data_IF_759452618736
#
_entry.id   IF_759452618736
#
_cell.length_a   1.000
_cell.length_b   1.000
_cell.length_c   1.000
_cell.angle_alpha   90.00
_cell.angle_beta   90.00
_cell.angle_gamma   90.00
#
_symmetry.space_group_name_H-M   'P 1'
#
loop_
_entity.id
_entity.type
_entity.pdbx_description
1 polymer ?
#
# COMPACT_ATOMS: atom_id res chain seq x y z
N UNK A 1 -15.14 36.26 -10.07
CA UNK A 1 -16.01 37.20 -10.06
C UNK A 1 -15.38 37.92 -8.66
N UNK A 2 -15.62 39.49 -8.09
CA UNK A 2 -15.43 39.96 -7.42
C UNK A 2 -16.62 40.53 -6.51
N UNK A 3 -16.42 40.43 -5.22
CA UNK A 3 -17.74 40.87 -4.22
C UNK A 3 -16.84 41.28 -2.93
N UNK A 4 -17.62 42.48 -2.71
CA UNK A 4 -17.29 42.96 -1.44
C UNK A 4 -17.76 41.73 0.20
N UNK A 5 -17.56 42.23 1.76
CA UNK A 5 -17.64 41.28 2.26
C UNK A 5 -18.99 41.48 2.71
N UNK A 6 -19.85 42.73 2.92
CA UNK A 6 -21.09 42.74 3.43
C UNK A 6 -22.26 42.29 2.19
N UNK A 7 -21.64 41.63 1.02
CA UNK A 7 -23.11 41.33 -0.11
C UNK A 7 -22.28 39.54 0.31
N UNK A 8 -21.31 39.42 0.56
CA UNK A 8 -20.68 37.93 1.06
C UNK A 8 -21.97 37.57 2.47
N UNK A 9 -22.07 37.84 3.26
CA UNK A 9 -22.49 38.18 4.46
C UNK A 9 -24.27 37.97 4.28
N UNK A 10 -24.90 38.89 3.21
CA UNK A 10 -26.46 39.32 3.24
C UNK A 10 -26.73 38.05 2.37
N UNK A 11 -25.95 37.28 1.19
CA UNK A 11 -26.20 36.61 0.25
C UNK A 11 -25.29 35.32 -0.03
N UNK A 12 -25.06 34.79 1.15
CA UNK A 12 -24.02 33.51 1.20
C UNK A 12 -24.15 32.34 0.29
N UNK A 13 -25.32 32.17 1.00
CA UNK A 13 -25.87 30.66 -0.34
C UNK A 13 -25.63 31.15 -1.81
N UNK A 14 -26.19 32.41 -2.12
CA UNK A 14 -26.14 32.56 -3.46
C UNK A 14 -24.74 31.93 -3.98
N UNK A 15 -23.76 32.47 -3.55
CA UNK A 15 -22.64 32.78 -3.74
C UNK A 15 -21.68 31.26 -3.61
N UNK A 16 -22.15 30.51 -2.77
CA UNK A 16 -22.18 29.06 -2.59
C UNK A 16 -22.28 28.16 -3.93
N UNK A 17 -23.86 28.61 -4.38
CA UNK A 17 -24.06 28.33 -6.03
C UNK A 17 -23.02 28.86 -6.87
N UNK A 18 -22.37 30.20 -6.87
CA UNK A 18 -21.91 30.75 -7.86
C UNK A 18 -20.33 30.12 -7.81
N UNK A 19 -19.98 29.51 -7.00
CA UNK A 19 -18.65 28.96 -6.43
C UNK A 19 -18.75 27.36 -7.42
N UNK A 20 -19.53 27.15 -7.96
CA UNK A 20 -20.14 25.82 -9.00
C UNK A 20 -19.05 26.33 -10.04
N UNK A 21 -19.78 27.98 -10.75
CA UNK A 21 -19.16 28.12 -12.06
C UNK A 21 -17.93 28.53 -12.13
N UNK A 22 -17.40 29.69 -11.10
CA UNK A 22 -16.55 30.64 -10.81
C UNK A 22 -15.72 30.85 -9.91
N UNK A 23 -14.64 31.03 -9.36
CA UNK A 23 -13.68 31.61 -8.45
C UNK A 23 -14.19 33.27 -7.93
N UNK A 24 -14.66 33.36 -6.45
CA UNK A 24 -15.04 34.27 -6.10
C UNK A 24 -13.75 35.39 -5.32
N UNK A 25 -13.79 36.14 -5.43
CA UNK A 25 -12.79 37.14 -4.68
C UNK A 25 -13.59 37.98 -3.83
N UNK A 26 -13.47 37.42 -2.67
CA UNK A 26 -13.94 39.02 -1.64
C UNK A 26 -13.55 39.88 -1.16
N UNK A 27 -13.55 41.38 -1.54
CA UNK A 27 -13.01 42.30 -1.34
C UNK A 27 -13.50 43.30 0.27
N UNK A 28 -12.35 43.92 0.86
CA UNK A 28 -12.58 44.70 1.96
C UNK A 28 -11.54 46.50 1.55
N UNK A 29 -12.83 47.34 2.03
CA UNK A 29 -12.13 48.81 1.56
C UNK A 29 -11.67 48.56 0.35
N UNK A 30 -11.57 48.03 -0.93
CA UNK A 30 -11.18 47.91 -2.32
C UNK A 30 -10.03 47.06 -2.05
N UNK A 31 -9.43 46.39 -0.63
CA UNK A 31 -8.52 45.27 -1.26
C UNK A 31 -9.02 43.85 -1.54
N UNK A 32 -8.63 43.04 -1.68
CA UNK A 32 -9.06 41.86 -2.04
C UNK A 32 -8.30 41.17 -0.46
N UNK A 33 -9.54 40.21 0.21
CA UNK A 33 -8.64 39.98 1.64
C UNK A 33 -9.32 38.63 1.50
N UNK A 34 -10.20 38.07 0.83
CA UNK A 34 -10.47 36.15 0.72
C UNK A 34 -10.71 36.18 -0.52
N UNK A 35 -10.52 34.61 -1.10
CA UNK A 35 -11.29 34.18 -1.86
C UNK A 35 -12.09 32.89 -1.74
N UNK A 36 -12.50 32.63 -2.24
CA UNK A 36 -14.20 31.34 -1.80
C UNK A 36 -14.24 31.20 -3.21
N UNK A 37 -13.17 29.62 -3.27
CA UNK A 37 -12.87 28.92 -4.36
C UNK A 37 -14.10 27.26 -4.38
N UNK A 38 -14.76 26.68 -5.06
CA UNK A 38 -15.66 25.67 -4.56
C UNK A 38 -14.42 24.73 -4.04
N UNK A 39 -14.64 24.57 -2.77
CA UNK A 39 -14.11 22.96 -2.24
C UNK A 39 -14.15 21.69 -2.93
N UNK A 40 -13.32 21.29 -3.64
CA UNK A 40 -13.59 19.76 -4.30
C UNK A 40 -12.76 19.36 -2.63
N UNK A 41 -13.63 18.12 -2.32
CA UNK A 41 -12.48 17.17 -1.44
C UNK A 41 -11.00 16.95 -2.27
N UNK A 42 -10.21 17.06 -1.66
CA UNK A 42 -8.92 16.45 -2.23
C UNK A 42 -9.51 15.03 -3.09
N UNK A 43 -9.74 15.11 -4.39
CA UNK A 43 -9.42 13.59 -4.55
C UNK A 43 -8.44 13.66 -4.66
N UNK A 44 -7.88 13.14 -4.36
CA UNK A 44 -7.17 12.03 -4.11
C UNK A 44 -7.87 10.61 -4.81
N UNK A 45 -7.23 10.36 -5.58
CA UNK A 45 -8.01 9.41 -6.61
C UNK A 45 -7.89 7.74 -5.81
N UNK A 46 -8.62 7.96 -4.12
CA UNK A 46 -8.33 7.19 -3.54
C UNK A 46 -9.40 5.92 -3.82
N UNK A 47 -8.67 4.68 -4.06
CA UNK A 47 -9.63 3.68 -3.97
C UNK A 47 -10.23 2.90 -2.57
N UNK A 48 -11.52 3.46 -1.91
CA UNK A 48 -11.99 2.67 -0.53
C UNK A 48 -12.15 1.93 -0.69
N UNK A 49 -11.44 0.96 0.35
CA UNK A 49 -11.91 -0.21 0.37
C UNK A 49 -13.55 -0.75 0.53
N UNK A 50 -14.25 0.36 0.82
CA UNK A 50 -16.02 0.00 1.09
C UNK A 50 -16.63 0.63 -0.45
N UNK A 51 -16.46 1.23 -1.60
CA UNK A 51 -16.49 1.85 -2.49
C UNK A 51 -16.58 1.10 -3.64
N UNK A 52 -17.92 0.57 -3.98
CA UNK A 52 -19.02 -0.30 -5.31
C UNK A 52 -17.72 0.27 -6.69
N UNK A 53 -17.09 0.16 -7.51
CA UNK A 53 -16.34 0.37 -8.61
C UNK A 53 -16.57 1.55 -9.16
N UNK A 54 -15.75 2.27 -8.57
CA UNK A 54 -14.92 3.43 -9.34
C UNK A 54 -13.87 3.11 -9.93
N UNK A 55 -14.06 3.25 -11.70
CA UNK A 55 -12.48 3.16 -12.16
C UNK A 55 -11.91 4.70 -12.54
N UNK A 56 -10.89 4.73 -11.50
CA UNK A 56 -10.17 5.92 -11.83
C UNK A 56 -9.63 5.85 -12.70
N UNK A 57 -9.26 6.29 -13.73
CA UNK A 57 -8.49 6.45 -14.72
C UNK A 57 -7.34 7.20 -14.86
N UNK A 58 -6.79 8.24 -13.94
CA UNK A 58 -5.78 8.60 -13.75
C UNK A 58 -4.80 8.14 -12.75
N UNK A 59 -3.49 7.52 -13.77
CA UNK A 59 -2.61 7.12 -12.93
C UNK A 59 -1.59 8.36 -12.31
N UNK A 60 -0.44 8.30 -11.70
CA UNK A 60 -0.08 9.52 -10.98
C UNK A 60 1.60 9.21 -11.32
N UNK A 61 2.16 9.52 -11.28
CA UNK A 61 3.58 9.65 -11.08
C UNK A 61 4.02 9.59 -10.09
N UNK A 62 5.41 8.98 -9.76
CA UNK A 62 5.94 9.00 -8.35
C UNK A 62 6.42 9.94 -7.19
N UNK A 63 6.45 11.14 -8.31
CA UNK A 63 6.82 12.65 -7.16
C UNK A 63 5.27 13.00 -7.36
N UNK A 64 4.23 12.60 -7.99
CA UNK A 64 3.13 13.21 -7.19
C UNK A 64 2.77 12.32 -6.49
N UNK A 65 3.06 10.87 -6.11
CA UNK A 65 2.72 9.96 -4.67
C UNK A 65 3.49 10.96 -3.59
N UNK A 66 4.64 11.05 -3.71
CA UNK A 66 5.64 11.82 -2.94
C UNK A 66 5.14 12.99 -2.07
N UNK A 67 4.50 14.31 -3.00
CA UNK A 67 4.05 15.38 -2.92
C UNK A 67 2.66 14.43 -2.10
N UNK A 68 1.97 13.67 -2.51
CA UNK A 68 0.58 12.98 -1.70
C UNK A 68 1.20 13.21 -0.47
N UNK A 69 2.13 11.79 -0.23
CA UNK A 69 2.44 11.77 1.09
C UNK A 69 3.15 12.34 2.03
N UNK A 70 3.76 13.49 1.55
CA UNK A 70 4.02 15.00 2.09
C UNK A 70 3.04 15.87 3.01
N UNK A 71 1.91 15.66 2.14
CA UNK A 71 0.73 16.15 2.41
C UNK A 71 -0.10 15.86 3.21
N UNK A 72 -0.07 14.16 4.05
CA UNK A 72 -1.41 13.81 4.75
C UNK A 72 -0.57 12.51 5.65
N UNK A 73 -1.32 12.28 6.85
CA UNK A 73 -0.80 11.85 7.74
C UNK A 73 -1.03 10.24 7.29
N UNK A 74 -1.81 10.06 6.40
CA UNK A 74 -2.13 8.78 5.71
C UNK A 74 -1.37 7.85 5.13
N UNK A 75 -1.28 6.55 4.89
CA UNK A 75 -0.77 5.99 4.63
C UNK A 75 -0.82 5.09 3.55
N UNK A 76 -0.69 5.12 2.34
CA UNK A 76 -0.54 5.15 1.01
C UNK A 76 0.29 4.19 0.46
N UNK A 77 -0.46 3.24 -0.90
CA UNK A 77 0.50 2.56 -1.77
C UNK A 77 0.23 2.92 -2.96
N UNK A 78 1.23 3.02 -3.86
CA UNK A 78 0.86 3.28 -5.22
C UNK A 78 1.09 1.74 -6.50
N UNK A 79 0.49 1.54 -6.83
CA UNK A 79 0.35 0.09 -7.66
C UNK A 79 -0.05 0.30 -9.44
N UNK A 80 1.05 0.57 -10.18
CA UNK A 80 0.86 1.01 -11.74
C UNK A 80 0.05 2.23 -11.92
N UNK A 81 0.52 3.08 -10.64
CA UNK A 81 -0.12 4.48 -10.62
C UNK A 81 -0.79 4.73 -10.24
N UNK A 82 -1.54 3.75 -9.77
CA UNK A 82 -2.79 3.28 -9.55
C UNK A 82 -3.02 4.09 -7.68
N UNK A 83 -3.13 5.06 -7.09
CA UNK A 83 -3.16 4.96 -5.17
C UNK A 83 -4.32 3.95 -4.71
N UNK A 84 -3.76 3.31 -3.57
CA UNK A 84 -4.69 2.55 -2.39
C UNK A 84 -4.60 3.31 -0.88
N UNK A 85 -5.57 3.58 -0.73
CA UNK A 85 -5.54 3.89 0.73
C UNK A 85 -5.04 3.14 1.57
N UNK A 86 -4.54 2.65 2.56
CA UNK A 86 -4.80 1.33 3.59
C UNK A 86 -4.46 2.32 4.62
N UNK A 87 -6.07 1.38 4.84
CA UNK A 87 -6.92 1.27 7.12
C UNK A 87 -5.53 1.39 7.73
N UNK A 88 -6.35 0.75 8.76
CA UNK A 88 -5.37 1.23 10.03
C UNK A 88 -5.62 -1.19 10.52
N UNK A 89 -4.68 -2.05 10.52
CA UNK A 89 -5.00 -3.48 10.68
C UNK A 89 -5.47 -3.21 11.96
N UNK A 90 -6.27 -4.05 12.00
CA UNK A 90 -7.32 -4.74 13.29
C UNK A 90 -6.36 -5.81 13.87
N UNK A 91 -6.76 -5.88 15.73
CA UNK A 91 -5.77 -6.91 16.42
C UNK A 91 -5.58 -8.21 15.52
N UNK A 92 -6.82 -9.15 15.67
CA UNK A 92 -6.35 -10.37 14.52
C UNK A 92 -5.14 -10.58 13.73
N UNK A 93 -5.14 -9.35 12.92
CA UNK A 93 -3.91 -9.52 12.20
C UNK A 93 -2.76 -8.68 12.51
N UNK A 94 -2.92 -7.84 13.74
CA UNK A 94 -1.62 -7.58 14.16
C UNK A 94 -0.83 -8.63 15.05
N UNK A 95 -1.79 -9.76 15.89
CA UNK A 95 -1.11 -11.25 16.11
C UNK A 95 -0.87 -11.74 15.31
N UNK A 96 -1.34 -11.77 14.21
CA UNK A 96 -0.78 -13.31 13.11
C UNK A 96 0.54 -12.38 12.60
N UNK A 97 0.60 -11.24 12.30
CA UNK A 97 2.04 -10.63 11.72
C UNK A 97 2.84 -10.63 12.73
N UNK A 98 2.58 -10.58 13.97
CA UNK A 98 3.74 -10.53 14.87
C UNK A 98 4.01 -12.27 15.02
N UNK A 99 3.17 -12.83 15.07
CA UNK A 99 3.66 -14.84 15.28
C UNK A 99 4.81 -14.93 14.03
N UNK A 100 4.29 -14.66 12.52
CA UNK A 100 5.19 -14.87 11.42
C UNK A 100 6.46 -13.79 11.64
N UNK A 101 6.25 -13.12 12.03
CA UNK A 101 7.72 -12.04 12.45
C UNK A 101 8.52 -12.77 13.34
N UNK A 102 8.05 -13.12 15.06
CA UNK A 102 8.93 -13.76 15.72
C UNK A 102 9.78 -14.96 15.09
N UNK A 103 8.64 -16.00 14.13
CA UNK A 103 9.27 -17.12 13.47
C UNK A 103 10.45 -16.69 12.59
N UNK A 104 10.09 -15.75 12.02
CA UNK A 104 11.53 -15.45 11.10
C UNK A 104 12.60 -14.48 11.76
N UNK A 105 12.27 -14.03 12.74
CA UNK A 105 13.45 -13.16 13.51
C UNK A 105 13.97 -14.18 14.08
N UNK A 106 13.70 -15.21 14.69
CA UNK A 106 14.46 -16.07 14.83
C UNK A 106 15.42 -17.05 13.91
N UNK A 107 14.33 -17.39 12.71
CA UNK A 107 15.28 -18.16 11.60
C UNK A 107 16.37 -17.00 10.74
N UNK A 108 15.95 -16.15 10.94
CA UNK A 108 17.30 -14.58 10.18
C UNK A 108 18.29 -14.26 11.23
N UNK A 109 18.53 -14.77 12.15
CA UNK A 109 18.85 -14.48 13.51
C UNK A 109 20.58 -14.44 12.97
N UNK A 110 21.50 -13.73 12.95
CA UNK A 110 22.83 -14.30 12.05
C UNK A 110 22.98 -14.63 11.06
N UNK A 111 22.19 -14.12 9.95
CA UNK A 111 21.99 -14.47 8.50
C UNK A 111 21.93 -13.38 8.04
N UNK A 112 22.52 -12.81 6.75
CA UNK A 112 22.48 -11.94 5.87
C UNK A 112 21.47 -10.91 5.65
N UNK A 113 20.22 -12.01 5.74
CA UNK A 113 18.60 -11.04 5.61
C UNK A 113 17.61 -11.07 6.55
N UNK A 114 17.29 -10.03 6.43
CA UNK A 114 16.43 -9.47 7.42
C UNK A 114 15.12 -9.48 7.70
N UNK A 115 14.23 -9.69 8.13
CA UNK A 115 12.46 -9.54 8.13
C UNK A 115 12.36 -8.54 8.98
N UNK A 116 11.64 -8.04 8.05
CA UNK A 116 10.88 -6.45 8.54
C UNK A 116 9.56 -6.21 8.52
N UNK A 117 8.67 -5.81 9.70
CA UNK A 117 7.09 -5.49 9.13
C UNK A 117 6.59 -3.99 8.53
N UNK A 118 5.79 -4.12 8.49
CA UNK A 118 4.80 -2.70 8.21
C UNK A 118 4.80 -1.76 9.64
N UNK A 119 4.86 -0.73 9.30
CA UNK A 119 5.21 0.31 8.11
C UNK A 119 6.21 0.52 7.54
N UNK A 120 6.94 -0.23 6.48
CA UNK A 120 8.08 -0.15 5.52
C UNK A 120 7.67 0.33 4.12
N UNK A 121 7.90 1.50 3.42
CA UNK A 121 7.42 1.88 2.08
C UNK A 121 8.60 0.63 1.29
N UNK A 122 8.05 -0.09 -0.02
CA UNK A 122 9.21 -1.07 -0.40
C UNK A 122 9.34 -0.15 -1.89
N UNK A 123 10.03 0.68 -2.56
CA UNK A 123 9.86 0.74 -3.65
C UNK A 123 10.16 -0.24 -4.50
N UNK A 124 9.67 -0.80 -5.33
CA UNK A 124 9.96 -1.64 -6.27
C UNK A 124 9.32 -1.51 -7.71
N UNK A 125 9.97 -2.11 -9.09
CA UNK A 125 9.73 -1.95 -10.73
C UNK A 125 8.79 -3.24 -10.83
N UNK A 126 8.09 -3.10 -11.78
CA UNK A 126 7.50 -4.63 -12.18
C UNK A 126 8.56 -5.12 -13.63
N UNK A 127 8.33 -5.32 -14.77
CA UNK A 127 9.00 -5.27 -16.16
C UNK A 127 9.91 -4.11 -16.36
N UNK A 128 9.69 -3.22 -15.87
CA UNK A 128 10.93 -2.23 -16.16
C UNK A 128 12.08 -2.17 -15.75
N UNK A 129 12.92 -1.49 -15.78
CA UNK A 129 14.45 -1.99 -15.68
C UNK A 129 14.97 -1.07 -14.55
N UNK A 130 14.49 0.19 -14.49
CA UNK A 130 14.57 1.40 -13.80
C UNK A 130 13.54 1.71 -12.97
N UNK A 131 13.67 2.65 -11.74
CA UNK A 131 12.65 2.42 -10.85
C UNK A 131 12.04 4.36 -11.32
N UNK A 132 12.47 4.71 -12.43
CA UNK A 132 11.75 5.80 -12.47
C UNK A 132 10.94 5.69 -14.11
N UNK A 133 11.07 4.46 -14.16
CA UNK A 133 9.95 4.07 -15.56
C UNK A 133 8.72 2.92 -15.04
N UNK A 134 8.74 3.08 -13.82
CA UNK A 134 7.65 2.24 -13.12
C UNK A 134 7.41 2.71 -11.47
N UNK A 135 6.37 3.76 -11.24
CA UNK A 135 6.08 4.19 -9.96
C UNK A 135 5.68 3.16 -8.82
N UNK A 136 5.88 2.09 -8.65
CA UNK A 136 4.96 0.97 -7.74
C UNK A 136 6.00 1.42 -6.41
N UNK A 137 4.92 1.61 -5.19
CA UNK A 137 5.74 2.07 -3.55
C UNK A 137 4.22 0.75 -2.83
N UNK A 138 4.71 0.12 -2.36
CA UNK A 138 4.25 -1.11 -1.52
C UNK A 138 4.61 -0.59 -0.02
N UNK A 139 3.57 -0.99 0.80
CA UNK A 139 3.74 -1.38 2.37
C UNK A 139 3.26 -2.87 2.86
N UNK A 140 4.19 -4.13 2.58
CA UNK A 140 3.70 -5.73 2.83
C UNK A 140 3.56 -5.68 3.93
N UNK A 141 2.66 -6.18 4.51
CA UNK A 141 2.41 -6.48 6.02
C UNK A 141 4.26 -7.31 6.98
N UNK A 142 4.96 -7.94 5.80
CA UNK A 142 6.23 -8.58 6.43
C UNK A 142 7.29 -8.62 5.30
N UNK A 143 7.95 -8.34 5.23
CA UNK A 143 9.10 -8.36 3.99
C UNK A 143 10.36 -8.91 4.55
N UNK A 144 11.39 -10.08 3.81
CA UNK A 144 12.16 -10.55 4.03
C UNK A 144 13.44 -9.80 2.47
N UNK A 145 14.44 -8.68 2.86
CA UNK A 145 15.49 -8.08 2.25
C UNK A 145 16.77 -8.75 2.74
N UNK A 146 17.47 -9.24 1.18
CA UNK A 146 18.84 -9.82 1.18
C UNK A 146 19.84 -8.91 1.34
N UNK A 147 19.44 -7.89 0.27
CA UNK A 147 20.26 -7.01 -0.62
C UNK A 147 20.06 -5.78 0.38
N UNK A 148 20.39 -5.25 1.65
CA UNK A 148 20.42 -4.34 2.42
C UNK A 148 21.43 -3.11 1.90
N UNK A 149 22.13 -3.52 1.06
CA UNK A 149 23.00 -1.96 0.25
C UNK A 149 21.89 -1.79 -1.12
N UNK A 150 20.81 -1.76 -1.10
CA UNK A 150 19.51 -1.42 -1.65
C UNK A 150 18.91 -0.29 -0.59
N UNK A 151 19.20 -0.06 0.39
CA UNK A 151 18.83 0.88 1.64
C UNK A 151 19.43 2.61 1.04
N UNK A 152 19.05 3.59 0.60
CA UNK A 152 19.68 4.69 0.52
C UNK A 152 19.90 5.40 1.51
N UNK A 153 20.83 6.66 0.88
CA UNK A 153 21.13 7.71 2.22
C UNK A 153 19.65 8.35 2.94
N UNK A 154 18.24 7.93 2.54
CA UNK A 154 17.28 8.63 2.96
C UNK A 154 16.62 7.22 4.02
N UNK A 155 17.70 6.03 4.35
CA UNK A 155 16.84 4.88 5.17
C UNK A 155 16.16 4.59 3.93
N UNK A 156 15.41 4.88 2.98
CA UNK A 156 14.33 4.01 2.44
C UNK A 156 14.88 2.73 1.67
N UNK A 157 13.95 1.70 1.01
CA UNK A 157 14.40 0.36 0.90
C UNK A 157 14.15 0.71 -0.89
N UNK A 158 15.07 0.62 -1.54
CA UNK A 158 14.74 0.53 -3.34
C UNK A 158 15.33 -0.85 -3.67
N UNK A 159 14.40 -1.95 -3.75
CA UNK A 159 14.58 -3.48 -4.16
C UNK A 159 13.39 -4.14 -4.14
N UNK A 160 14.05 -5.37 -4.35
CA UNK A 160 12.77 -6.43 -4.39
C UNK A 160 13.43 -7.74 -3.38
N UNK A 161 12.71 -7.36 -2.61
CA UNK A 161 12.40 -8.32 -1.21
C UNK A 161 12.11 -9.91 -1.59
N UNK A 162 13.40 -10.46 -1.32
CA UNK A 162 12.99 -12.48 -1.73
C UNK A 162 11.63 -12.65 -1.28
N UNK A 163 11.13 -12.22 -0.24
CA UNK A 163 9.78 -12.98 0.31
C UNK A 163 8.76 -11.64 0.38
N UNK A 164 7.70 -12.04 0.35
CA UNK A 164 6.75 -10.98 1.02
C UNK A 164 5.86 -11.23 1.94
N UNK A 165 4.90 -11.42 2.82
CA UNK A 165 3.56 -11.70 3.52
C UNK A 165 2.50 -10.63 3.31
N UNK A 166 1.68 -11.14 2.99
CA UNK A 166 0.26 -10.30 2.63
C UNK A 166 -0.69 -10.66 3.92
N UNK A 167 -0.99 -10.60 4.89
CA UNK A 167 -2.37 -10.88 6.16
C UNK A 167 -3.65 -9.93 5.19
N UNK A 168 -4.39 -10.97 4.94
CA UNK A 168 -5.86 -10.28 4.73
C UNK A 168 -6.67 -10.13 5.89
N UNK A 169 -7.08 -8.87 5.83
CA UNK A 169 -8.41 -8.23 6.29
C UNK A 169 -9.29 -8.37 5.66
N UNK A 170 -10.83 -8.44 6.37
CA UNK A 170 -11.74 -8.22 5.46
C UNK A 170 -12.31 -7.06 4.44
N UNK A 171 -11.18 -6.12 4.51
CA UNK A 171 -11.13 -4.42 3.68
C UNK A 171 -10.46 -4.75 2.64
N UNK A 172 -9.35 -6.17 2.43
CA UNK A 172 -8.28 -6.10 1.46
C UNK A 172 -9.26 -7.27 0.67
N UNK A 173 -10.36 -6.68 -0.56
CA UNK A 173 -10.97 -7.46 -1.88
C UNK A 173 -10.20 -7.35 -2.82
N UNK A 174 -9.93 -9.20 -3.09
CA UNK A 174 -9.46 -9.37 -3.76
C UNK A 174 -9.15 -8.86 -5.46
N UNK A 175 -9.35 -7.69 -5.85
CA UNK A 175 -8.84 -6.66 -6.57
C UNK A 175 -7.00 -6.23 -6.36
N UNK A 176 -7.59 -5.81 -4.84
CA UNK A 176 -5.18 -5.53 -4.32
C UNK A 176 -4.92 -6.79 -4.54
N UNK A 177 -5.14 -7.72 -4.54
CA UNK A 177 -4.65 -9.12 -4.44
C UNK A 177 -4.37 -9.55 -5.61
N UNK A 178 -5.45 -9.15 -6.71
CA UNK A 178 -4.46 -9.56 -7.57
C UNK A 178 -3.71 -8.60 -8.76
N UNK A 179 -3.51 -7.20 -7.76
CA UNK A 179 -2.70 -6.35 -8.74
C UNK A 179 -1.18 -6.31 -7.66
N UNK A 180 -1.44 -7.00 -6.71
CA UNK A 180 -0.45 -7.04 -6.03
C UNK A 180 0.43 -8.17 -6.43
N UNK A 181 -0.29 -9.49 -6.72
CA UNK A 181 0.07 -10.57 -6.81
C UNK A 181 1.27 -10.62 -8.24
N UNK A 182 0.31 -9.82 -9.32
CA UNK A 182 0.95 -9.39 -10.47
C UNK A 182 1.76 -9.05 -10.70
N UNK A 183 2.46 -7.74 -9.49
CA UNK A 183 3.33 -6.51 -9.41
C UNK A 183 4.08 -7.55 -8.28
N UNK A 184 3.84 -8.12 -7.51
CA UNK A 184 5.56 -9.03 -6.70
C UNK A 184 5.82 -9.70 -7.95
N UNK A 185 5.00 -10.77 -8.51
CA UNK A 185 5.92 -11.74 -9.91
C UNK A 185 6.17 -10.95 -10.94
N UNK A 186 6.02 -10.18 -10.85
CA UNK A 186 6.69 -9.18 -11.93
C UNK A 186 7.50 -8.44 -11.85
N UNK A 187 8.24 -7.89 -10.41
CA UNK A 187 9.28 -7.62 -9.96
C UNK A 187 10.23 -8.50 -10.15
N UNK A 188 10.06 -9.84 -9.14
CA UNK A 188 10.95 -10.55 -9.09
C UNK A 188 11.10 -11.15 -7.66
N UNK A 189 10.41 -10.74 -7.16
CA UNK A 189 9.89 -11.59 -5.94
C UNK A 189 10.06 -13.19 -6.17
N UNK A 190 10.65 -13.65 -5.17
CA UNK A 190 10.77 -15.02 -4.98
C UNK A 190 9.48 -16.23 -4.94
N UNK A 191 9.14 -15.75 -3.55
CA UNK A 191 8.00 -16.19 -2.48
C UNK A 191 7.49 -15.33 -2.01
N UNK A 192 5.66 -15.57 -2.42
CA UNK A 192 4.75 -14.53 -1.94
C UNK A 192 3.73 -15.32 -1.04
N UNK A 193 3.40 -15.00 0.16
CA UNK A 193 2.55 -15.49 1.24
C UNK A 193 1.02 -14.88 1.53
N UNK A 194 0.11 -15.37 1.28
CA UNK A 194 -1.05 -14.80 1.59
C UNK A 194 -1.93 -15.12 2.49
N UNK A 195 -1.92 -14.62 3.29
CA UNK A 195 -2.83 -15.31 5.13
C UNK A 195 -3.79 -14.97 4.92
N UNK A 196 -4.85 -15.94 5.01
CA UNK A 196 -6.46 -15.64 5.23
C UNK A 196 -6.85 -15.98 6.47
N UNK A 197 -7.27 -14.82 7.24
CA UNK A 197 -7.35 -15.10 8.85
C UNK A 197 -8.93 -15.73 8.95
N UNK A 198 -9.88 -15.76 8.11
CA UNK A 198 -11.32 -15.68 8.02
C UNK A 198 -11.03 -17.86 8.14
N UNK A 199 -10.51 -17.90 6.73
CA UNK A 199 -10.56 -19.80 6.66
C UNK A 199 -8.95 -20.30 7.63
N UNK A 200 -8.21 -19.33 8.30
CA UNK A 200 -6.77 -19.94 9.01
C UNK A 200 -6.37 -20.79 7.95
N UNK A 201 -5.98 -19.77 6.73
CA UNK A 201 -5.22 -20.53 5.31
C UNK A 201 -4.00 -19.92 4.73
N UNK A 202 -2.86 -20.60 4.60
CA UNK A 202 -2.06 -19.52 3.30
C UNK A 202 -2.00 -20.17 1.99
N UNK A 203 -1.77 -19.06 1.45
CA UNK A 203 -1.26 -19.08 -0.53
C UNK A 203 -0.05 -19.20 -0.67
N UNK A 204 1.04 -19.85 -0.64
CA UNK A 204 2.05 -19.61 -0.98
C UNK A 204 2.48 -19.81 -2.37
N UNK A 205 2.87 -18.49 -3.05
CA UNK A 205 3.51 -18.49 -4.29
C UNK A 205 5.04 -18.73 -4.49
N UNK A 206 5.77 -19.30 -5.24
CA UNK A 206 6.44 -19.13 -5.74
C UNK A 206 6.83 -19.06 -7.00
N UNK A 207 7.78 -17.63 -7.25
CA UNK A 207 7.86 -17.16 -8.62
C UNK A 207 9.50 -17.67 -9.28
N UNK A 208 9.94 -18.17 -10.33
CA UNK A 208 10.91 -18.31 -11.03
C UNK A 208 11.61 -17.07 -11.41
N UNK A 209 12.67 -17.21 -12.17
CA UNK A 209 13.86 -15.90 -12.40
C UNK A 209 12.94 -15.52 -13.64
N UNK A 210 12.14 -16.15 -14.23
CA UNK A 210 11.65 -15.23 -15.87
C UNK A 210 10.31 -14.81 -15.19
N UNK A 211 10.34 -15.04 -14.00
CA UNK A 211 8.89 -13.99 -13.57
C UNK A 211 7.62 -14.49 -13.69
N UNK A 212 7.65 -16.20 -13.63
CA UNK A 212 6.70 -16.81 -13.50
C UNK A 212 6.15 -17.40 -12.57
N UNK A 213 4.61 -17.82 -12.56
CA UNK A 213 4.15 -18.81 -11.29
C UNK A 213 5.01 -20.01 -11.15
N UNK A 214 5.97 -20.53 -10.88
CA UNK A 214 6.46 -22.09 -10.53
C UNK A 214 5.76 -22.82 -9.62
N UNK A 215 5.13 -22.17 -8.41
CA UNK A 215 4.56 -23.03 -7.79
C UNK A 215 3.56 -22.29 -6.65
N UNK A 216 2.42 -22.79 -6.52
CA UNK A 216 1.31 -22.42 -5.91
C UNK A 216 0.89 -23.53 -4.87
N UNK A 217 0.93 -23.68 -4.05
CA UNK A 217 0.36 -23.81 -2.46
C UNK A 217 -0.09 -23.82 -1.64
N UNK A 218 -1.44 -24.42 -1.02
CA UNK A 218 -2.66 -23.64 -0.42
C UNK A 218 -2.47 -25.12 0.34
N UNK A 219 -2.14 -24.19 1.81
CA UNK A 219 -1.81 -24.64 3.44
C UNK A 219 -3.26 -24.14 4.11
N UNK A 220 -3.84 -25.31 4.89
CA UNK A 220 -4.56 -25.03 6.19
C UNK A 220 -3.56 -25.14 7.61
N UNK A 221 -4.89 -24.91 8.37
CA UNK A 221 -4.18 -24.83 9.60
C UNK A 221 -3.59 -26.02 10.06
N UNK A 222 -3.80 -27.75 10.13
CA UNK A 222 -2.97 -28.41 10.15
C UNK A 222 -2.08 -29.14 9.56
N UNK A 223 -0.88 -27.73 8.47
CA UNK A 223 -0.37 -28.19 7.50
C UNK A 223 0.92 -27.17 8.23
N UNK A 224 2.27 -27.68 7.53
CA UNK A 224 3.64 -26.58 8.13
C UNK A 224 4.09 -26.09 6.62
N UNK A 225 3.73 -24.48 6.68
CA UNK A 225 4.53 -23.84 5.81
C UNK A 225 6.12 -24.17 5.72
N UNK A 226 6.51 -24.26 4.61
CA UNK A 226 8.23 -24.28 4.29
C UNK A 226 8.26 -23.32 3.11
N UNK A 227 9.17 -22.25 3.48
CA UNK A 227 9.40 -21.43 2.30
C UNK A 227 10.61 -22.55 1.65
N UNK A 228 9.90 -22.11 0.07
CA UNK A 228 10.72 -21.86 -1.13
C UNK A 228 12.32 -21.29 -1.28
N UNK A 229 11.99 -20.04 -0.96
CA UNK A 229 13.31 -18.79 -1.07
C UNK A 229 14.46 -19.42 0.25
N UNK A 230 13.75 -20.30 1.28
CA UNK A 230 14.96 -20.06 2.19
C UNK A 230 14.75 -21.22 3.21
N UNK A 231 15.83 -22.47 2.73
CA UNK A 231 15.89 -23.57 3.50
C UNK A 231 16.12 -23.66 4.55
N UNK A 232 15.03 -24.59 5.06
CA UNK A 232 15.15 -24.88 6.78
C UNK A 232 13.80 -24.08 7.46
N UNK A 233 13.64 -22.77 6.24
CA UNK A 233 12.44 -21.91 7.02
C UNK A 233 11.05 -23.06 6.98
N UNK A 234 10.62 -23.36 8.32
CA UNK A 234 9.14 -23.29 8.30
C UNK A 234 8.59 -23.60 9.92
N UNK A 235 7.07 -23.17 9.30
CA UNK A 235 6.36 -22.95 10.43
C UNK A 235 4.99 -23.60 10.23
N UNK A 236 4.68 -24.21 11.47
CA UNK A 236 3.41 -24.77 11.45
C UNK A 236 2.37 -23.64 11.66
N UNK A 237 1.10 -24.10 10.78
CA UNK A 237 -0.01 -22.95 10.34
C UNK A 237 -0.49 -22.97 11.66
N UNK A 238 -0.80 -23.63 12.86
CA UNK A 238 -1.19 -23.94 13.78
C UNK A 238 -0.90 -22.91 15.05
N UNK A 239 0.69 -22.52 14.75
CA UNK A 239 1.60 -21.43 15.39
C UNK A 239 1.00 -20.49 15.36
N UNK A 240 1.25 -20.14 13.69
CA UNK A 240 0.49 -19.10 12.96
C UNK A 240 -0.67 -18.29 13.59
N UNK A 241 -1.71 -18.89 14.13
CA UNK A 241 -3.22 -18.75 14.15
C UNK A 241 -3.87 -19.29 15.37
N UNK A 242 -2.33 -19.66 16.40
CA UNK A 242 -2.71 -19.90 17.50
C UNK A 242 -3.46 -18.80 18.40
N UNK A 243 -3.58 -17.74 18.65
CA UNK A 243 -4.30 -17.28 19.41
C UNK A 243 -5.50 -16.04 18.82
N UNK A 244 -5.81 -16.98 17.37
CA UNK A 244 -7.19 -16.29 16.70
C UNK A 244 -8.46 -17.55 16.11
#
# INVERSE_FOLDING_TARGET
MRINTTDLQNAFGKYLSLVEKEDIIITKNGKSVAKLIRYNEPDFFLVHEESLKYKSTKRISYEEYMALVDSSDQRYELIDGEVYLLASPRFNHQVVVNEIAWHFYNYFRGKPCRSLTAPLDVRLFGYATKFEEDPNVVQPDIVVICDQDKVNEDNKYEGIPTLIVEVLSPSTKGKDMVAKLSLYMKSGVSEYWIVNLENKSILQYSFSQERDIEGLTSLREGDTIKSTAFEGLEIPLRDIFAEI
#
